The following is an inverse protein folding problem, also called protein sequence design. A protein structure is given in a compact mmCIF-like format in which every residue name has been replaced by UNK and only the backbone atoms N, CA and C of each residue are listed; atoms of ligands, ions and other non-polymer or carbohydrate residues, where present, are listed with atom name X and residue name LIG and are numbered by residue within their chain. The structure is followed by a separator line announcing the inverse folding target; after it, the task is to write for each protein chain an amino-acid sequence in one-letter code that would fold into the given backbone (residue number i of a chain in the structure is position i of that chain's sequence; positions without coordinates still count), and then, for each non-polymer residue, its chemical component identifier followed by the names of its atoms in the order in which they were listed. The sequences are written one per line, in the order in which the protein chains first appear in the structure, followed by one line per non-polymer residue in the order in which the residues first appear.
data_IF_518144906434
#
_entry.id   IF_518144906434
#
_cell.length_a   1.000
_cell.length_b   1.000
_cell.length_c   1.000
_cell.angle_alpha   90.00
_cell.angle_beta   90.00
_cell.angle_gamma   90.00
#
_symmetry.space_group_name_H-M   'P 1'
#
loop_
_entity.id
_entity.type
_entity.pdbx_description
1 polymer ?
#
# COMPACT_ATOMS: atom_id res chain seq x y z
N UNK A 1 -80.71 -68.60 20.28
CA UNK A 1 -79.08 -69.36 21.09
C UNK A 1 -78.20 -68.84 21.28
N UNK A 2 -77.76 -68.93 22.69
CA UNK A 2 -76.46 -68.45 23.38
C UNK A 2 -76.52 -66.60 23.59
N UNK A 3 -76.73 -65.49 24.34
CA UNK A 3 -76.08 -65.79 25.42
C UNK A 3 -74.85 -65.90 25.80
N UNK A 4 -74.76 -64.70 26.56
CA UNK A 4 -73.11 -64.40 27.50
C UNK A 4 -72.14 -62.78 27.09
N UNK A 5 -72.66 -61.88 27.25
CA UNK A 5 -71.84 -61.46 28.42
C UNK A 5 -70.91 -60.33 28.15
N UNK A 6 -70.86 -59.07 28.28
CA UNK A 6 -69.97 -57.88 29.46
C UNK A 6 -69.97 -56.72 28.87
N UNK A 7 -70.56 -56.13 29.12
CA UNK A 7 -70.05 -54.44 29.80
C UNK A 7 -68.84 -54.44 30.81
N UNK A 8 -67.97 -53.60 30.90
CA UNK A 8 -68.17 -52.85 31.38
C UNK A 8 -67.53 -50.90 31.39
N UNK A 9 -68.11 -49.76 31.25
CA UNK A 9 -68.17 -48.71 31.66
C UNK A 9 -66.89 -48.08 30.85
N UNK A 10 -67.14 -46.72 30.51
CA UNK A 10 -66.51 -45.07 30.46
C UNK A 10 -65.37 -45.54 30.31
N UNK A 11 -65.46 -43.70 29.45
CA UNK A 11 -65.12 -42.45 29.71
C UNK A 11 -64.80 -41.35 28.05
N UNK A 12 -65.85 -40.61 28.59
CA UNK A 12 -65.71 -39.63 27.90
C UNK A 12 -64.85 -38.42 27.20
N UNK A 13 -64.69 -38.55 25.98
CA UNK A 13 -63.80 -37.22 25.44
C UNK A 13 -64.55 -36.46 24.46
N UNK A 14 -64.61 -35.36 24.87
CA UNK A 14 -64.86 -33.97 24.72
C UNK A 14 -64.51 -33.07 23.15
N UNK A 15 -65.54 -32.81 22.86
CA UNK A 15 -65.01 -32.58 20.78
C UNK A 15 -64.19 -31.02 21.14
N UNK A 16 -63.16 -30.85 20.79
CA UNK A 16 -62.25 -29.84 20.56
C UNK A 16 -61.18 -29.21 19.76
N UNK A 17 -62.49 -28.76 18.67
CA UNK A 17 -61.44 -27.97 17.31
C UNK A 17 -60.07 -27.82 17.21
N UNK A 18 -58.92 -28.30 16.09
CA UNK A 18 -58.15 -28.35 16.07
C UNK A 18 -57.85 -27.54 14.83
N UNK A 19 -57.53 -25.79 15.44
CA UNK A 19 -56.81 -25.04 14.03
C UNK A 19 -55.29 -25.56 13.80
N UNK A 20 -55.26 -25.88 13.50
CA UNK A 20 -53.71 -25.87 12.91
C UNK A 20 -52.66 -24.44 11.91
N UNK A 21 -52.61 -23.59 13.04
CA UNK A 21 -51.46 -22.24 12.84
C UNK A 21 -50.06 -23.14 12.68
N UNK A 22 -49.89 -23.38 10.92
CA UNK A 22 -48.28 -23.34 10.64
C UNK A 22 -48.00 -21.70 10.30
N UNK A 23 -46.88 -21.68 11.60
CA UNK A 23 -46.07 -20.44 11.52
C UNK A 23 -44.71 -20.79 10.38
N UNK A 24 -44.80 -20.11 9.67
CA UNK A 24 -43.69 -20.11 8.51
C UNK A 24 -42.56 -18.93 9.23
N UNK A 25 -41.67 -19.29 9.35
CA UNK A 25 -40.26 -18.46 9.59
C UNK A 25 -39.76 -18.34 8.39
N UNK A 26 -40.09 -17.34 7.51
CA UNK A 26 -39.53 -16.34 6.93
C UNK A 26 -37.64 -16.00 7.29
N UNK A 27 -37.01 -16.82 7.05
CA UNK A 27 -35.36 -15.86 7.06
C UNK A 27 -35.48 -14.95 5.76
N UNK A 28 -35.82 -13.73 6.33
CA UNK A 28 -35.28 -12.97 5.49
C UNK A 28 -33.66 -12.68 5.53
N UNK A 29 -33.00 -13.32 4.62
CA UNK A 29 -31.92 -12.93 4.29
C UNK A 29 -31.56 -11.47 3.58
N UNK A 30 -30.44 -10.55 4.77
CA UNK A 30 -30.98 -9.37 4.73
C UNK A 30 -29.26 -9.17 2.87
N UNK A 31 -29.50 -8.69 2.23
CA UNK A 31 -28.51 -8.54 1.14
C UNK A 31 -27.11 -8.17 2.21
N UNK A 32 -26.57 -8.32 2.11
CA UNK A 32 -25.06 -7.75 2.60
C UNK A 32 -24.90 -6.49 1.30
N UNK A 33 -25.29 -5.55 1.67
CA UNK A 33 -25.22 -4.24 1.33
C UNK A 33 -23.50 -3.81 1.22
N UNK A 34 -22.76 -4.05 -0.10
CA UNK A 34 -21.06 -3.30 0.04
C UNK A 34 -21.56 -2.03 0.35
N UNK A 35 -20.79 -1.59 1.20
CA UNK A 35 -20.87 -0.31 1.81
C UNK A 35 -20.49 0.28 0.42
N UNK A 36 -20.64 1.37 0.05
CA UNK A 36 -20.33 2.33 -0.70
C UNK A 36 -19.35 3.00 -0.03
N UNK A 37 -18.07 2.61 0.13
CA UNK A 37 -17.16 3.28 0.55
C UNK A 37 -17.30 4.83 -0.33
N UNK A 38 -17.62 5.88 0.29
CA UNK A 38 -18.28 7.36 -0.21
C UNK A 38 -16.62 7.60 -0.79
N UNK A 39 -15.97 7.97 -2.01
CA UNK A 39 -14.85 9.02 -2.16
C UNK A 39 -14.83 9.84 -1.13
N UNK A 40 -14.62 9.52 -0.02
CA UNK A 40 -14.64 11.08 1.08
C UNK A 40 -13.00 11.04 1.21
N UNK A 41 -12.52 12.54 1.26
CA UNK A 41 -11.79 13.92 2.05
C UNK A 41 -10.51 12.90 2.32
N UNK A 42 -9.44 13.17 1.10
CA UNK A 42 -8.14 12.05 1.28
C UNK A 42 -7.40 12.37 2.71
N UNK A 43 -7.47 11.29 3.31
CA UNK A 43 -6.75 11.29 4.51
C UNK A 43 -5.39 11.61 4.58
N UNK A 44 -4.56 13.33 5.77
CA UNK A 44 -3.15 13.12 5.29
C UNK A 44 -2.45 12.42 6.52
N UNK A 45 -1.44 12.15 5.72
CA UNK A 45 -0.61 10.27 6.11
C UNK A 45 0.69 11.36 6.41
N UNK A 46 1.20 11.27 7.73
CA UNK A 46 2.43 12.33 7.99
C UNK A 46 3.21 10.51 8.34
N UNK A 47 4.44 10.86 7.72
CA UNK A 47 5.24 9.49 8.51
C UNK A 47 6.52 9.98 8.22
N UNK A 48 7.78 8.97 8.75
CA UNK A 48 8.97 8.75 8.36
C UNK A 48 9.55 7.51 8.24
N UNK A 49 10.75 7.40 7.47
CA UNK A 49 11.51 5.95 7.54
C UNK A 49 12.73 5.60 7.51
N UNK A 50 13.17 4.87 8.53
CA UNK A 50 13.60 4.75 9.59
C UNK A 50 14.72 3.72 9.24
N UNK A 51 15.91 3.45 10.14
CA UNK A 51 17.00 2.15 10.22
C UNK A 51 16.88 1.69 11.34
N UNK A 52 16.15 0.34 10.93
CA UNK A 52 15.37 -0.38 12.44
C UNK A 52 16.38 -0.93 13.50
N UNK A 53 18.40 -0.77 13.05
CA UNK A 53 19.35 -0.85 13.81
C UNK A 53 19.60 0.39 14.82
N UNK A 54 19.47 1.14 13.95
CA UNK A 54 20.31 2.86 14.12
C UNK A 54 19.29 3.63 14.74
N UNK A 55 18.50 2.90 13.92
CA UNK A 55 16.84 4.18 15.19
C UNK A 55 16.89 5.74 14.44
N UNK A 56 18.05 5.82 13.05
CA UNK A 56 18.10 7.08 11.92
C UNK A 56 17.16 7.22 11.31
N UNK A 57 16.59 8.38 10.79
CA UNK A 57 15.82 8.77 9.96
C UNK A 57 17.11 8.36 8.73
N UNK A 58 15.97 7.65 7.61
CA UNK A 58 17.23 7.75 6.66
C UNK A 58 16.14 8.09 4.81
N UNK A 59 17.09 8.27 4.14
CA UNK A 59 16.32 8.53 2.37
C UNK A 59 15.99 7.37 2.39
N UNK A 60 14.96 7.30 1.39
CA UNK A 60 14.43 5.82 0.88
C UNK A 60 13.41 6.09 -0.19
N UNK A 61 13.51 5.09 -1.10
CA UNK A 61 12.46 4.84 -2.09
C UNK A 61 10.85 4.59 -2.18
N UNK A 62 9.87 5.89 -1.79
CA UNK A 62 8.55 5.18 -1.46
C UNK A 62 7.33 5.41 -2.35
N UNK A 63 7.03 3.85 -2.36
CA UNK A 63 5.66 3.60 -3.14
C UNK A 63 4.45 3.60 -2.27
N UNK A 64 3.53 4.04 -2.87
CA UNK A 64 2.03 4.17 -2.31
C UNK A 64 1.24 3.95 -3.41
N UNK A 65 0.26 2.77 -3.43
CA UNK A 65 -0.75 2.26 -3.95
C UNK A 65 -2.07 2.26 -3.11
N UNK A 66 -3.00 2.89 -3.49
CA UNK A 66 -4.30 2.50 -3.13
C UNK A 66 -5.07 1.02 -3.37
N UNK A 67 -6.08 1.36 -2.77
CA UNK A 67 -6.96 -0.29 -3.03
C UNK A 67 -7.38 -0.41 -4.42
N UNK A 68 -8.01 0.87 -5.42
CA UNK A 68 -8.03 0.94 -6.36
C UNK A 68 -6.66 0.54 -7.75
N UNK A 69 -5.72 0.86 -7.13
CA UNK A 69 -4.58 0.31 -7.89
C UNK A 69 -3.67 1.44 -8.29
N UNK A 70 -4.67 2.83 -7.76
CA UNK A 70 -3.63 3.97 -8.26
C UNK A 70 -2.72 3.97 -7.42
N UNK A 71 -1.59 4.75 -8.12
CA UNK A 71 -0.52 5.55 -7.45
C UNK A 71 -0.74 6.80 -6.95
N UNK A 72 0.42 7.44 -5.41
CA UNK A 72 0.18 8.38 -4.68
C UNK A 72 1.46 8.60 -4.76
N UNK A 73 1.68 10.07 -4.73
CA UNK A 73 2.75 10.49 -4.37
C UNK A 73 3.15 11.26 -2.91
N UNK A 74 4.21 11.42 -2.08
CA UNK A 74 4.43 12.21 -0.92
C UNK A 74 5.20 13.46 -1.30
N UNK A 75 5.23 13.98 -0.54
CA UNK A 75 6.26 15.43 -0.24
C UNK A 75 7.13 15.42 0.85
N UNK A 76 7.88 16.30 0.77
CA UNK A 76 8.62 16.47 2.02
C UNK A 76 7.75 17.62 3.13
N UNK A 77 7.88 16.86 4.77
CA UNK A 77 7.32 17.41 5.57
C UNK A 77 8.19 18.66 6.27
N UNK A 78 9.24 18.72 5.62
CA UNK A 78 10.04 19.28 6.28
C UNK A 78 11.22 20.30 5.46
N UNK A 79 10.96 21.48 5.50
CA UNK A 79 11.76 23.06 4.77
C UNK A 79 12.88 21.99 4.76
N UNK A 80 13.97 21.54 5.08
CA UNK A 80 15.38 21.27 4.47
C UNK A 80 15.27 19.83 3.70
N UNK A 81 14.13 19.04 3.93
CA UNK A 81 14.06 17.91 3.21
C UNK A 81 13.63 18.17 1.98
N UNK A 82 13.67 16.93 0.82
CA UNK A 82 13.63 16.41 -0.63
C UNK A 82 12.64 15.36 -0.67
N UNK A 83 11.53 15.73 -1.79
CA UNK A 83 11.18 14.87 -2.16
C UNK A 83 11.08 14.64 -3.78
N UNK A 84 11.30 13.53 -4.93
CA UNK A 84 11.41 13.81 -6.15
C UNK A 84 10.50 12.48 -6.25
N UNK A 85 9.70 13.00 -7.08
CA UNK A 85 8.48 12.04 -8.27
C UNK A 85 9.07 11.57 -9.08
N UNK A 86 9.04 10.54 -9.46
CA UNK A 86 8.92 9.41 -10.27
C UNK A 86 7.40 8.79 -11.01
N UNK A 87 7.57 8.60 -12.99
CA UNK A 87 6.52 8.42 -12.80
C UNK A 87 6.76 8.15 -14.61
N UNK A 88 7.13 6.60 -14.96
CA UNK A 88 6.71 6.03 -15.67
C UNK A 88 5.64 5.43 -16.47
N UNK A 89 4.85 5.65 -17.14
CA UNK A 89 3.82 4.29 -17.56
C UNK A 89 3.85 4.25 -19.03
N UNK A 90 4.33 3.56 -19.44
CA UNK A 90 4.58 2.83 -21.23
C UNK A 90 4.45 1.49 -21.34
N UNK A 91 4.02 0.81 -22.35
CA UNK A 91 3.67 -0.47 -22.95
C UNK A 91 3.83 -1.22 -22.28
N UNK A 92 3.09 -1.73 -20.58
CA UNK A 92 3.35 -2.61 -20.16
C UNK A 92 4.59 -2.39 -18.58
N UNK A 93 4.69 -1.27 -18.46
CA UNK A 93 6.14 -1.10 -17.75
C UNK A 93 5.16 0.49 -16.81
N UNK A 94 5.13 0.22 -15.91
CA UNK A 94 4.35 0.82 -14.55
C UNK A 94 5.46 1.24 -13.57
N UNK A 95 5.90 2.36 -13.41
CA UNK A 95 7.03 2.60 -12.59
C UNK A 95 6.60 4.22 -11.69
N UNK A 96 6.11 4.06 -10.48
CA UNK A 96 5.26 5.09 -9.56
C UNK A 96 5.77 5.15 -8.01
N UNK A 97 6.73 6.09 -7.87
CA UNK A 97 7.44 6.34 -6.52
C UNK A 97 7.65 7.98 -6.30
N UNK A 98 8.19 8.13 -5.47
CA UNK A 98 8.26 9.47 -4.69
C UNK A 98 9.95 8.67 -3.91
N UNK A 99 11.49 9.31 -4.07
CA UNK A 99 12.49 9.39 -3.43
C UNK A 99 12.87 10.37 -2.41
N UNK A 100 12.87 10.04 -1.26
CA UNK A 100 12.56 11.46 -0.29
C UNK A 100 13.97 11.22 0.63
N UNK A 101 14.56 12.37 0.82
CA UNK A 101 15.75 12.59 1.82
C UNK A 101 15.35 12.04 3.24
N UNK A 102 16.40 12.26 3.59
CA UNK A 102 16.09 11.52 5.61
C UNK A 102 15.43 12.48 6.47
N UNK A 103 14.18 12.57 6.17
CA UNK A 103 13.26 13.77 6.34
C UNK A 103 12.02 13.32 6.75
N UNK A 104 10.78 13.41 7.44
CA UNK A 104 9.40 12.94 7.20
C UNK A 104 8.79 13.81 6.12
N UNK A 105 8.07 12.82 5.81
CA UNK A 105 7.02 13.10 4.48
C UNK A 105 5.40 13.26 5.11
N UNK A 106 4.39 13.80 3.71
CA UNK A 106 3.54 13.61 4.05
C UNK A 106 2.92 13.41 2.45
N UNK A 107 1.80 12.60 2.85
CA UNK A 107 0.99 11.86 1.81
C UNK A 107 -0.88 12.39 1.80
N UNK A 108 -1.07 12.49 0.94
CA UNK A 108 -2.39 12.75 0.52
C UNK A 108 -3.22 11.67 0.25
N UNK A 109 -3.91 10.67 1.05
CA UNK A 109 -4.19 9.31 0.56
C UNK A 109 -5.88 9.38 0.14
N UNK A 110 -6.64 8.74 -0.16
CA UNK A 110 -7.96 8.29 -0.27
C UNK A 110 -8.15 7.36 0.94
N UNK A 111 -9.55 7.57 1.62
CA UNK A 111 -10.13 6.88 2.35
C UNK A 111 -10.14 5.05 1.88
N UNK A 112 -9.45 4.17 2.81
CA UNK A 112 -9.47 2.68 2.33
C UNK A 112 -7.66 1.97 2.55
N UNK A 113 -7.85 1.16 1.84
CA UNK A 113 -6.83 0.56 2.76
C UNK A 113 -5.30 1.21 1.17
N UNK A 114 -3.93 1.01 1.45
CA UNK A 114 -2.88 1.50 1.51
C UNK A 114 -2.08 0.85 1.35
N UNK A 115 -1.26 0.23 -0.10
CA UNK A 115 -0.12 -0.35 -0.10
C UNK A 115 0.90 -0.07 -0.14
N UNK A 116 1.91 0.19 1.39
CA UNK A 116 2.99 1.26 1.46
C UNK A 116 4.43 0.06 1.19
N UNK A 117 5.09 0.57 0.06
CA UNK A 117 6.19 -0.35 -0.44
C UNK A 117 7.55 0.66 -0.06
N UNK A 118 8.58 0.34 1.01
CA UNK A 118 9.78 0.95 1.36
C UNK A 118 10.99 -0.05 0.64
N UNK A 119 11.71 1.11 0.22
CA UNK A 119 13.50 0.64 -0.14
C UNK A 119 14.31 1.71 -0.70
N UNK A 120 15.06 1.14 -0.15
CA UNK A 120 16.90 1.66 -0.01
C UNK A 120 18.12 0.38 -0.47
N UNK A 121 18.36 0.95 -1.74
CA UNK A 121 19.57 0.18 -2.59
C UNK A 121 19.19 -1.31 -2.04
N UNK A 122 20.56 -2.35 -2.36
CA UNK A 122 20.27 -3.53 -2.05
C UNK A 122 21.08 -4.49 -0.75
N UNK A 123 21.50 -3.51 -0.14
CA UNK A 123 21.69 -4.01 1.54
C UNK A 123 20.76 -3.40 2.43
N UNK A 124 19.35 -3.37 2.28
CA UNK A 124 17.96 -3.24 2.90
C UNK A 124 16.93 -4.05 2.43
N UNK A 125 16.26 -5.40 3.21
CA UNK A 125 15.18 -5.83 2.92
C UNK A 125 14.10 -4.76 2.64
N UNK A 126 12.95 -4.85 1.65
CA UNK A 126 12.04 -4.42 0.97
C UNK A 126 11.03 -4.42 1.99
N UNK A 127 10.71 -3.59 2.69
CA UNK A 127 9.66 -3.56 3.27
C UNK A 127 8.17 -3.19 2.71
N UNK A 128 7.06 -4.29 2.74
CA UNK A 128 5.82 -3.85 2.27
C UNK A 128 4.54 -4.07 3.60
N UNK A 129 4.14 -3.24 3.41
CA UNK A 129 2.66 -2.93 4.69
C UNK A 129 1.20 -2.04 4.19
N UNK A 130 0.40 -3.09 4.25
CA UNK A 130 -1.03 -2.57 4.47
C UNK A 130 -1.33 -1.68 5.27
N UNK A 131 -1.62 -0.48 5.27
CA UNK A 131 -2.42 0.61 6.27
C UNK A 131 -3.81 0.68 5.51
N UNK A 132 -4.43 1.15 6.85
CA UNK A 132 -5.68 2.46 6.11
C UNK A 132 -5.33 3.36 6.67
N UNK A 133 -5.00 4.99 6.10
CA UNK A 133 -4.57 6.09 6.56
C UNK A 133 -5.30 6.92 7.66
N UNK A 134 -6.66 6.60 7.51
CA UNK A 134 -7.87 7.34 8.19
C UNK A 134 -7.49 6.29 9.65
N UNK A 135 -7.17 5.27 9.55
CA UNK A 135 -7.03 4.35 11.23
C UNK A 135 -5.40 4.79 11.97
N UNK A 136 -4.47 5.62 10.89
CA UNK A 136 -3.08 5.98 11.73
C UNK A 136 -3.46 7.19 12.30
N UNK A 137 -3.04 7.16 13.69
CA UNK A 137 -2.91 7.97 14.69
C UNK A 137 -1.40 8.59 14.75
N UNK A 138 -1.83 10.14 14.74
CA UNK A 138 0.07 10.49 14.27
C UNK A 138 0.80 10.19 13.26
N UNK A 139 2.48 10.23 13.83
CA UNK A 139 3.31 9.68 12.88
C UNK A 139 3.78 8.81 12.55
N UNK A 140 3.87 7.82 11.37
CA UNK A 140 3.56 6.45 11.10
C UNK A 140 5.37 6.17 11.16
N UNK A 141 5.54 5.41 11.47
CA UNK A 141 6.92 4.77 11.45
C UNK A 141 7.34 4.04 10.88
N UNK A 142 8.05 3.99 9.56
CA UNK A 142 8.40 2.75 8.87
C UNK A 142 10.08 2.00 8.81
N UNK A 143 9.99 1.18 9.68
CA UNK A 143 11.38 0.44 9.94
C UNK A 143 11.93 -0.35 8.47
N UNK A 144 12.82 0.04 8.64
CA UNK A 144 14.06 -0.43 7.11
C UNK A 144 15.22 -1.16 7.62
N UNK A 145 14.85 -2.53 7.78
CA UNK A 145 15.78 -3.37 8.03
C UNK A 145 17.17 -3.76 7.07
N UNK A 146 18.49 -3.23 7.56
CA UNK A 146 19.82 -3.69 6.43
C UNK A 146 20.32 -5.15 7.20
N UNK A 147 19.91 -5.64 6.01
CA UNK A 147 20.57 -6.87 6.16
C UNK A 147 21.86 -7.59 5.85
N UNK A 148 22.69 -6.61 5.35
CA UNK A 148 24.34 -6.33 5.66
C UNK A 148 25.10 -5.08 5.35
N UNK A 149 26.70 -5.01 5.86
CA UNK A 149 26.97 -3.92 5.46
C UNK A 149 28.32 -3.96 4.47
N UNK A 150 28.05 -3.71 3.46
CA UNK A 150 28.93 -3.83 2.43
C UNK A 150 29.89 -2.43 2.56
N UNK A 151 29.92 -1.68 3.09
CA UNK A 151 30.64 -0.26 2.85
C UNK A 151 31.84 -0.92 4.32
N UNK A 152 31.16 -0.94 5.49
CA UNK A 152 32.23 -1.42 6.79
C UNK A 152 33.15 -2.74 6.40
N UNK A 153 32.53 -3.53 5.30
CA UNK A 153 33.27 -4.48 5.05
C UNK A 153 34.48 -3.59 3.61
N UNK A 154 34.44 -3.09 2.95
CA UNK A 154 34.88 -2.00 2.19
C UNK A 154 34.49 -2.22 0.93
N UNK A 155 33.39 -2.51 0.37
CA UNK A 155 32.43 -2.36 -0.77
C UNK A 155 31.90 -1.23 -1.05
N UNK A 156 31.84 -0.51 -1.89
CA UNK A 156 30.74 0.71 -2.22
C UNK A 156 29.93 0.44 -3.21
N UNK A 157 28.79 0.74 -2.70
CA UNK A 157 27.85 0.39 -4.22
C UNK A 157 28.02 1.72 -5.08
N UNK A 158 27.54 1.09 -6.84
CA UNK A 158 27.50 1.91 -7.53
C UNK A 158 26.84 1.82 -8.46
N UNK A 159 25.99 3.22 -9.49
CA UNK A 159 25.51 2.41 -10.65
C UNK A 159 26.16 3.47 -12.09
N UNK A 160 26.55 2.77 -12.99
CA UNK A 160 27.14 3.59 -13.89
C UNK A 160 25.96 3.78 -15.40
N UNK A 161 24.57 3.60 -14.82
CA UNK A 161 23.83 4.27 -16.16
C UNK A 161 22.29 4.86 -15.33
N UNK A 162 22.56 5.70 -15.09
CA UNK A 162 21.74 6.34 -14.42
C UNK A 162 21.26 7.49 -15.37
N UNK A 163 19.72 7.35 -15.58
CA UNK A 163 19.20 8.80 -16.41
C UNK A 163 18.26 9.58 -15.43
N UNK A 164 19.07 10.76 -14.78
CA UNK A 164 18.17 11.37 -14.14
C UNK A 164 19.02 13.48 -13.95
N UNK A 165 18.08 13.66 -14.28
CA UNK A 165 18.28 15.51 -14.10
C UNK A 165 19.36 15.96 -13.02
N UNK A 166 20.71 16.66 -13.09
CA UNK A 166 21.27 16.87 -12.33
C UNK A 166 20.85 17.26 -11.27
N UNK A 167 19.54 18.06 -10.58
CA UNK A 167 18.65 18.42 -10.01
C UNK A 167 18.20 17.57 -9.20
N UNK A 168 17.50 16.31 -9.27
CA UNK A 168 17.11 14.78 -8.71
C UNK A 168 18.06 14.55 -7.79
N UNK A 169 19.78 13.67 -8.93
CA UNK A 169 20.73 13.61 -8.90
C UNK A 169 20.53 13.26 -7.31
N UNK A 170 21.08 14.21 -6.98
CA UNK A 170 21.67 14.42 -5.12
C UNK A 170 20.69 13.52 -4.47
N UNK A 171 19.19 13.39 -4.43
CA UNK A 171 18.21 12.83 -3.76
C UNK A 171 17.73 11.61 -4.20
N UNK A 172 18.31 10.96 -5.35
CA UNK A 172 17.83 9.84 -5.54
C UNK A 172 19.25 9.23 -5.41
N UNK A 173 20.36 9.49 -5.12
CA UNK A 173 21.48 9.03 -5.15
C UNK A 173 21.56 8.49 -3.58
N UNK A 174 20.94 9.36 -3.25
CA UNK A 174 21.05 9.12 -1.65
C UNK A 174 19.81 7.77 -1.01
N UNK A 175 18.38 8.14 -1.62
CA UNK A 175 17.22 7.37 -1.77
C UNK A 175 17.96 5.98 -1.98
N UNK A 176 18.65 5.78 -3.01
CA UNK A 176 19.08 4.41 -3.42
C UNK A 176 20.25 3.83 -2.77
N UNK A 177 20.74 4.44 -1.91
CA UNK A 177 22.40 3.90 -0.49
C UNK A 177 23.43 4.37 -1.87
N UNK A 178 23.68 5.41 -3.06
CA UNK A 178 24.33 4.38 -3.60
C UNK A 178 25.70 5.37 -3.52
N UNK A 179 26.95 5.00 -2.97
CA UNK A 179 27.95 5.56 -3.19
C UNK A 179 28.66 6.44 -4.03
N UNK A 180 28.56 5.90 -5.54
CA UNK A 180 29.14 6.36 -6.61
C UNK A 180 28.36 6.11 -7.79
N UNK A 181 27.97 7.41 -8.53
CA UNK A 181 27.07 7.54 -9.81
C UNK A 181 27.53 8.04 -10.98
N UNK A 182 27.16 7.58 -12.34
CA UNK A 182 27.41 7.78 -14.01
C UNK A 182 26.14 8.43 -14.15
N UNK A 183 26.02 9.61 -14.11
CA UNK A 183 24.67 10.27 -14.64
C UNK A 183 24.71 10.00 -16.26
N UNK A 184 23.65 9.97 -16.71
CA UNK A 184 24.22 9.51 -18.34
C UNK A 184 22.72 11.08 -18.62
N UNK A 185 23.66 11.96 -18.64
CA UNK A 185 22.72 13.78 -19.25
C UNK A 185 22.62 13.76 -20.83
N UNK A 186 23.16 13.09 -21.42
CA UNK A 186 23.21 12.95 -22.37
C UNK A 186 22.64 12.16 -23.25
N UNK A 187 21.27 12.04 -24.32
CA UNK A 187 21.11 11.04 -25.14
C UNK A 187 21.34 10.86 -26.75
N UNK A 188 22.48 9.76 -27.04
CA UNK A 188 23.26 9.23 -27.99
C UNK A 188 22.43 7.96 -28.07
N UNK A 189 21.66 7.78 -29.05
CA UNK A 189 21.33 6.54 -29.60
C UNK A 189 21.78 6.63 -31.17
N UNK A 190 22.26 7.47 -31.68
CA UNK A 190 23.17 7.37 -32.99
C UNK A 190 24.49 7.51 -32.78
N UNK A 191 25.66 6.96 -33.62
CA UNK A 191 26.88 7.57 -33.23
C UNK A 191 27.43 8.28 -34.30
N UNK A 192 26.31 9.12 -35.17
CA UNK A 192 26.65 9.97 -36.32
C UNK A 192 25.92 10.93 -36.11
N UNK A 193 25.07 11.46 -35.25
CA UNK A 193 24.26 12.49 -34.82
C UNK A 193 25.17 13.36 -33.01
N UNK A 194 25.14 14.44 -33.55
CA UNK A 194 26.02 14.78 -32.06
C UNK A 194 24.51 14.71 -31.14
N UNK A 195 24.94 14.60 -30.11
CA UNK A 195 24.18 14.08 -28.98
C UNK A 195 22.72 15.52 -28.94
N UNK A 196 21.83 15.19 -29.01
CA UNK A 196 20.44 16.16 -28.86
C UNK A 196 20.27 16.76 -27.07
N UNK A 197 19.97 17.80 -27.63
CA UNK A 197 20.35 18.95 -25.75
C UNK A 197 19.08 18.71 -24.68
N UNK A 198 18.73 17.39 -24.75
CA UNK A 198 16.94 16.77 -24.38
C UNK A 198 16.74 16.33 -25.19
N UNK A 199 15.35 14.83 -24.73
CA UNK A 199 14.57 14.90 -25.39
C UNK A 199 13.28 15.34 -24.48
N UNK A 200 12.47 16.31 -24.84
CA UNK A 200 11.32 16.40 -23.83
C UNK A 200 10.48 15.30 -23.34
N UNK A 201 10.22 14.17 -23.90
CA UNK A 201 9.33 12.92 -23.52
C UNK A 201 10.15 12.54 -22.28
N UNK A 202 10.86 12.49 -21.68
CA UNK A 202 12.29 11.82 -20.76
C UNK A 202 12.61 12.88 -19.79
#
# INVERSE_FOLDING_TARGET
MKKGLNHPQNQGVDLMKRWNSVVIFTLTLLPFLPHAHASGEGASLKGRIVDKGAGVVIPARLYLQDSTGTWHFAESADSNGSAVRYKVDREGSVESHTTLSAHPFIASLPSGTCEITVERGKEYRTLKRTIDPASVDGELTLELERWVDMAAMGWYSGDTHVHRTLKDLPNVVLAEDLNVVFPLIYWAWDGYEPPKKEDPDF
#
